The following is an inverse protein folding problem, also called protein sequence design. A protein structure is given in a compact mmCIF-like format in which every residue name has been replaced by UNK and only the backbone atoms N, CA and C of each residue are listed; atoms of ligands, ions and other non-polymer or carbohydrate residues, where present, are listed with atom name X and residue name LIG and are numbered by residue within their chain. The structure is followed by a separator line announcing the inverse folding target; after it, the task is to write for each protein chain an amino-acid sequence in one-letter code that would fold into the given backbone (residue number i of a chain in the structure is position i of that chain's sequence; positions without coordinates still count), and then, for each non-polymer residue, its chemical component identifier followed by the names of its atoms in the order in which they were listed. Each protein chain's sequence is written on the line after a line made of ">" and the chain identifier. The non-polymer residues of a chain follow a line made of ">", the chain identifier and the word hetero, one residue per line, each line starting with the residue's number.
data_IF_222133309179
#
_entry.id   IF_222133309179
#
_cell.length_a   1.000
_cell.length_b   1.000
_cell.length_c   1.000
_cell.angle_alpha   90.00
_cell.angle_beta   90.00
_cell.angle_gamma   90.00
#
_symmetry.space_group_name_H-M   'P 1'
#
loop_
_entity.id
_entity.type
_entity.pdbx_description
1 polymer ?
#
# COMPACT_ATOMS: atom_id res chain seq x y z
N UNK A 1 31.22 37.84 -29.22
CA UNK A 1 30.48 36.72 -29.60
C UNK A 1 30.92 35.28 -29.22
N UNK A 2 31.86 34.96 -28.90
CA UNK A 2 32.20 33.38 -28.83
C UNK A 2 31.34 33.29 -27.36
N UNK A 3 31.18 34.34 -26.25
CA UNK A 3 30.80 34.19 -24.95
C UNK A 3 29.16 33.60 -24.68
N UNK A 4 28.85 34.38 -25.76
CA UNK A 4 27.24 34.53 -25.62
C UNK A 4 26.61 33.35 -26.57
N UNK A 5 27.18 32.53 -27.54
CA UNK A 5 26.95 30.96 -27.75
C UNK A 5 27.23 30.27 -26.91
N UNK A 6 28.70 30.20 -26.19
CA UNK A 6 28.45 29.41 -25.02
C UNK A 6 27.34 29.22 -23.95
N UNK A 7 27.04 30.41 -23.51
CA UNK A 7 26.24 30.34 -22.19
C UNK A 7 24.78 29.85 -22.58
N UNK A 8 24.26 29.91 -23.97
CA UNK A 8 22.89 29.63 -24.61
C UNK A 8 22.97 27.94 -24.54
N UNK A 9 24.38 27.17 -25.12
CA UNK A 9 24.30 26.40 -25.24
C UNK A 9 24.26 25.43 -23.74
N UNK A 10 25.12 26.37 -22.66
CA UNK A 10 25.09 25.67 -21.21
C UNK A 10 23.67 25.73 -21.17
N UNK A 11 22.71 26.94 -20.94
CA UNK A 11 21.79 26.52 -20.58
C UNK A 11 20.81 25.57 -21.09
N UNK A 12 20.78 25.34 -22.55
CA UNK A 12 20.31 23.99 -23.36
C UNK A 12 20.41 23.11 -22.31
N UNK A 13 21.89 22.41 -22.38
CA UNK A 13 22.18 21.60 -21.56
C UNK A 13 21.84 21.12 -19.85
N UNK A 14 21.84 22.23 -19.11
CA UNK A 14 20.69 22.56 -18.21
C UNK A 14 19.61 21.89 -17.90
N UNK A 15 19.00 22.71 -19.17
CA UNK A 15 17.77 22.45 -18.95
C UNK A 15 17.03 20.97 -18.95
N UNK A 16 17.55 20.06 -20.26
CA UNK A 16 17.86 19.32 -20.30
C UNK A 16 17.72 18.14 -19.31
N UNK A 17 19.53 18.31 -18.54
CA UNK A 17 19.69 17.62 -17.36
C UNK A 17 18.51 17.64 -16.32
N UNK A 18 18.02 18.91 -16.23
CA UNK A 18 16.80 19.28 -15.02
C UNK A 18 15.63 18.34 -15.71
N UNK A 19 15.13 18.36 -16.51
CA UNK A 19 13.95 17.69 -17.30
C UNK A 19 14.05 16.06 -16.86
N UNK A 20 15.20 15.86 -17.79
CA UNK A 20 15.43 14.25 -17.46
C UNK A 20 15.36 13.57 -15.69
N UNK A 21 16.70 14.63 -15.29
CA UNK A 21 16.13 14.07 -13.14
C UNK A 21 15.08 14.42 -12.58
N UNK A 22 14.27 14.97 -13.31
CA UNK A 22 12.43 15.06 -12.58
C UNK A 22 11.75 13.77 -13.24
N UNK A 23 12.44 13.89 -14.55
CA UNK A 23 11.34 12.27 -15.26
C UNK A 23 11.67 11.10 -14.47
N UNK A 24 13.18 10.74 -14.20
CA UNK A 24 14.06 9.60 -13.68
C UNK A 24 13.44 9.88 -11.91
N UNK A 25 13.12 11.07 -11.18
CA UNK A 25 13.01 11.01 -10.04
C UNK A 25 11.22 10.57 -10.14
N UNK A 26 10.50 10.85 -10.59
CA UNK A 26 8.97 10.49 -10.60
C UNK A 26 9.17 9.50 -11.03
N UNK A 27 9.51 8.58 -12.11
CA UNK A 27 9.63 7.10 -12.05
C UNK A 27 10.00 6.19 -11.20
N UNK A 28 11.09 6.72 -10.32
CA UNK A 28 11.25 6.02 -9.56
C UNK A 28 10.94 6.15 -7.70
N UNK A 29 9.55 7.20 -7.56
CA UNK A 29 8.96 7.84 -6.66
C UNK A 29 7.80 6.88 -7.00
N UNK A 30 7.17 6.20 -8.35
CA UNK A 30 6.15 6.16 -8.38
C UNK A 30 6.14 4.77 -8.41
N UNK A 31 7.52 3.88 -8.80
CA UNK A 31 8.00 2.62 -8.96
C UNK A 31 8.20 2.24 -7.22
N UNK A 32 8.60 3.01 -6.45
CA UNK A 32 8.51 2.57 -4.67
C UNK A 32 7.22 2.60 -4.74
N UNK A 33 6.63 3.68 -4.61
CA UNK A 33 4.90 3.87 -4.19
C UNK A 33 4.01 2.76 -4.75
N UNK A 34 4.05 2.03 -6.12
CA UNK A 34 3.64 0.92 -6.45
C UNK A 34 4.02 -0.47 -5.77
N UNK A 35 5.35 -0.51 -5.46
CA UNK A 35 5.71 -2.16 -4.78
C UNK A 35 5.36 -1.69 -3.28
N UNK A 36 5.19 -0.67 -3.05
CA UNK A 36 4.91 -0.26 -1.19
C UNK A 36 3.35 -0.44 -1.36
N UNK A 37 2.62 -0.23 -2.36
CA UNK A 37 1.06 0.01 -1.84
C UNK A 37 0.60 -1.20 -1.36
N UNK A 38 0.99 -2.28 -2.30
CA UNK A 38 0.50 -4.07 -1.54
C UNK A 38 0.72 -4.16 -0.30
N UNK A 39 2.16 -3.76 0.27
CA UNK A 39 2.34 -4.10 1.66
C UNK A 39 1.70 -2.87 2.60
N UNK A 40 1.79 -2.06 2.49
CA UNK A 40 0.46 -1.15 3.11
C UNK A 40 -0.77 -1.25 3.19
N UNK A 41 -1.29 -1.86 2.00
CA UNK A 41 -2.63 -2.38 1.95
C UNK A 41 -2.74 -3.74 2.86
N UNK A 42 -1.77 -4.24 3.27
CA UNK A 42 -1.81 -5.52 3.36
C UNK A 42 -1.39 -5.33 4.75
N UNK A 43 -0.73 -4.83 5.63
CA UNK A 43 -0.46 -3.95 6.51
C UNK A 43 -1.88 -3.74 7.60
N UNK A 44 -2.63 -2.73 6.65
CA UNK A 44 -3.67 -2.70 7.31
C UNK A 44 -5.06 -3.42 7.14
N UNK A 45 -5.07 -3.77 6.68
CA UNK A 45 -6.11 -5.40 6.43
C UNK A 45 -5.60 -6.71 7.87
N UNK A 46 -4.22 -6.61 8.32
CA UNK A 46 -3.50 -7.58 9.25
C UNK A 46 -3.90 -6.93 10.64
N UNK A 47 -3.83 -6.07 10.52
CA UNK A 47 -4.20 -5.23 11.84
C UNK A 47 -5.98 -4.64 12.22
N UNK A 48 -6.54 -5.60 11.22
CA UNK A 48 -8.31 -5.40 11.47
C UNK A 48 -8.45 -6.99 11.95
N UNK A 49 -9.03 -6.92 13.30
CA UNK A 49 -9.17 -7.25 14.58
C UNK A 49 -11.01 -8.05 14.39
N UNK A 50 -11.28 -9.25 14.71
CA UNK A 50 -12.48 -9.53 14.75
C UNK A 50 -12.17 -9.88 16.50
N UNK A 51 -13.20 -9.84 17.07
CA UNK A 51 -13.44 -9.79 18.43
C UNK A 51 -14.93 -10.78 18.63
N UNK A 52 -14.34 -11.65 19.96
CA UNK A 52 -15.40 -13.14 20.06
C UNK A 52 -15.80 -12.79 21.57
N UNK A 53 -17.14 -12.50 21.40
CA UNK A 53 -17.82 -12.78 23.21
C UNK A 53 -18.09 -13.37 23.42
N UNK A 54 -18.18 -14.21 24.46
CA UNK A 54 -18.31 -15.83 25.08
C UNK A 54 -19.84 -15.27 25.96
N UNK A 55 -20.57 -15.93 26.14
CA UNK A 55 -21.44 -15.82 27.19
C UNK A 55 -20.96 -16.10 28.76
N UNK A 56 -21.27 -15.42 29.45
CA UNK A 56 -20.99 -15.43 31.03
C UNK A 56 -21.30 -17.44 31.50
N UNK A 57 -21.76 -17.79 31.53
CA UNK A 57 -21.92 -19.33 31.50
C UNK A 57 -20.79 -20.26 30.54
N UNK A 58 -20.12 -19.74 29.41
CA UNK A 58 -19.35 -20.43 28.83
C UNK A 58 -18.12 -21.33 29.53
N UNK A 59 -18.01 -22.47 29.83
CA UNK A 59 -16.41 -23.38 30.36
C UNK A 59 -15.67 -22.61 29.09
N UNK A 60 -14.46 -22.93 30.87
CA UNK A 60 -12.83 -22.31 30.00
C UNK A 60 -12.66 -23.57 28.86
N UNK A 61 -13.27 -24.57 29.04
CA UNK A 61 -12.62 -25.97 28.35
C UNK A 61 -13.30 -25.52 26.30
N UNK A 62 -14.63 -24.87 26.53
CA UNK A 62 -15.34 -24.77 25.53
C UNK A 62 -14.07 -23.29 24.76
N UNK A 63 -13.89 -22.54 25.31
CA UNK A 63 -13.34 -21.28 24.92
C UNK A 63 -11.70 -21.98 24.24
N UNK A 64 -11.25 -22.79 25.35
CA UNK A 64 -9.63 -23.42 24.83
C UNK A 64 -9.53 -23.89 23.87
N UNK A 65 -10.95 -24.78 23.46
CA UNK A 65 -11.22 -25.32 22.24
C UNK A 65 -11.29 -24.70 20.84
N UNK A 66 -12.22 -23.93 20.98
CA UNK A 66 -12.46 -22.69 19.99
C UNK A 66 -11.16 -21.66 19.31
N UNK A 67 -10.06 -21.39 20.96
CA UNK A 67 -8.96 -20.85 20.57
C UNK A 67 -8.27 -21.61 20.18
N UNK A 68 -8.05 -23.33 20.05
CA UNK A 68 -7.54 -24.12 19.45
C UNK A 68 -7.78 -23.91 18.44
N UNK A 69 -9.13 -24.56 17.74
CA UNK A 69 -9.68 -24.04 16.45
C UNK A 69 -8.92 -23.16 15.55
N UNK A 70 -9.66 -21.96 15.43
CA UNK A 70 -9.19 -20.61 15.32
C UNK A 70 -7.83 -20.26 15.21
N UNK A 71 -6.51 -20.61 16.25
CA UNK A 71 -5.20 -21.01 16.04
C UNK A 71 -5.05 -22.07 14.71
N UNK A 72 -5.36 -23.05 15.02
CA UNK A 72 -5.26 -23.76 13.71
C UNK A 72 -5.52 -23.82 11.83
N UNK A 73 -6.46 -22.62 11.90
CA UNK A 73 -6.87 -22.05 11.12
C UNK A 73 -6.77 -21.49 9.89
N UNK A 74 -5.56 -21.51 8.71
CA UNK A 74 -4.99 -20.54 7.97
C UNK A 74 -5.36 -19.00 7.53
N UNK A 75 -6.49 -18.71 8.28
CA UNK A 75 -7.35 -17.63 8.05
C UNK A 75 -6.46 -16.36 9.32
N UNK A 76 -6.25 -17.06 10.06
CA UNK A 76 -5.40 -16.16 11.29
C UNK A 76 -4.20 -16.09 11.16
N UNK A 77 -3.84 -14.66 11.71
CA UNK A 77 -2.57 -14.52 12.08
C UNK A 77 -1.90 -14.33 13.25
N UNK A 78 -2.99 -13.52 13.95
CA UNK A 78 -2.38 -13.43 15.90
C UNK A 78 -3.99 -13.50 16.33
N UNK A 79 -3.66 -14.24 17.51
CA UNK A 79 -4.87 -14.40 18.03
C UNK A 79 -4.31 -14.09 19.84
N UNK A 80 -5.62 -13.57 20.14
CA UNK A 80 -4.99 -12.91 22.13
C UNK A 80 -6.41 -13.53 22.46
N UNK A 81 -6.52 -14.12 23.66
CA UNK A 81 -7.36 -14.13 24.97
C UNK A 81 -7.46 -13.18 25.67
N UNK A 82 -8.08 -12.46 25.87
CA UNK A 82 -8.55 -11.60 26.84
C UNK A 82 -9.93 -11.87 27.84
N UNK A 83 -9.40 -12.19 29.23
CA UNK A 83 -10.12 -12.21 29.83
C UNK A 83 -11.05 -11.15 30.42
N UNK A 84 -12.01 -10.97 31.23
CA UNK A 84 -12.95 -9.96 31.42
C UNK A 84 -12.26 -8.74 32.39
N UNK A 85 -11.46 -9.49 33.88
CA UNK A 85 -10.73 -8.70 34.15
C UNK A 85 -9.51 -8.01 33.81
N UNK A 86 -8.69 -7.91 32.58
CA UNK A 86 -8.36 -7.94 31.47
C UNK A 86 -8.38 -7.03 30.74
N UNK A 87 -9.92 -7.65 30.16
CA UNK A 87 -10.38 -6.53 29.30
C UNK A 87 -10.85 -4.89 30.36
N UNK A 88 -11.01 -5.05 31.25
CA UNK A 88 -10.84 -3.98 32.83
C UNK A 88 -9.61 -2.74 32.40
N UNK A 89 -8.48 -4.00 32.86
CA UNK A 89 -7.62 -3.31 32.42
C UNK A 89 -7.48 -2.11 31.40
N UNK A 90 -7.58 -3.02 30.50
CA UNK A 90 -7.77 -2.65 29.13
C UNK A 90 -8.09 -1.25 28.55
N UNK A 91 -9.53 -1.43 28.86
CA UNK A 91 -10.26 -0.02 28.86
C UNK A 91 -9.90 1.09 29.94
N UNK A 92 -9.32 0.71 31.40
CA UNK A 92 -9.26 1.61 32.09
C UNK A 92 -8.05 2.68 31.80
N UNK A 93 -7.26 1.79 31.23
CA UNK A 93 -6.01 2.40 30.78
C UNK A 93 -6.71 3.38 29.22
N UNK A 94 -7.33 3.06 28.42
CA UNK A 94 -7.92 3.46 27.35
C UNK A 94 -8.78 4.86 27.52
N UNK A 95 -9.19 4.69 28.41
CA UNK A 95 -10.60 5.52 28.27
C UNK A 95 -10.42 6.97 29.71
N UNK A 96 -9.21 6.27 30.97
CA UNK A 96 -8.78 6.88 31.83
C UNK A 96 -9.87 7.00 33.02
N UNK A 97 -10.99 6.49 33.16
CA UNK A 97 -11.95 6.52 34.23
C UNK A 97 -12.35 4.92 34.52
N UNK A 98 -12.59 4.66 36.01
CA UNK A 98 -12.84 3.65 36.33
C UNK A 98 -14.51 3.36 36.45
N UNK A 99 -15.13 2.91 35.26
CA UNK A 99 -16.56 2.70 34.90
C UNK A 99 -16.89 1.87 35.85
N UNK A 100 -15.95 0.88 36.10
CA UNK A 100 -16.47 -0.32 37.43
C UNK A 100 -17.07 0.39 38.44
N UNK A 101 -16.59 1.55 39.00
CA UNK A 101 -17.41 1.96 40.36
C UNK A 101 -18.25 2.84 39.76
N UNK A 102 -18.65 3.10 38.69
CA UNK A 102 -20.06 3.99 38.70
C UNK A 102 -21.30 3.06 38.34
N UNK A 103 -20.66 1.83 37.69
CA UNK A 103 -22.12 0.68 37.50
C UNK A 103 -22.05 -0.22 38.42
N UNK A 104 -21.16 -0.91 39.65
CA UNK A 104 -21.35 -1.11 40.67
C UNK A 104 -20.68 -2.87 40.48
N UNK A 105 -20.77 -2.91 39.27
CA UNK A 105 -20.53 -4.75 38.40
C UNK A 105 -19.45 -4.45 37.45
N UNK A 106 -18.43 -5.32 37.08
CA UNK A 106 -18.11 -5.53 35.78
C UNK A 106 -18.75 -6.01 34.68
N UNK A 107 -19.53 -5.35 33.88
CA UNK A 107 -20.24 -5.71 32.06
C UNK A 107 -19.39 -6.34 31.69
N UNK A 108 -18.20 -6.73 31.28
CA UNK A 108 -17.07 -7.30 30.53
C UNK A 108 -17.20 -8.38 31.05
N UNK A 109 -17.21 -9.14 29.40
CA UNK A 109 -17.32 -11.15 29.13
C UNK A 109 -15.63 -11.24 29.19
N UNK A 110 -15.57 -12.64 29.10
CA UNK A 110 -14.35 -13.19 28.33
C UNK A 110 -14.65 -12.45 26.78
N UNK A 111 -13.13 -12.43 26.29
CA UNK A 111 -13.24 -12.66 24.59
C UNK A 111 -12.39 -13.31 24.05
N UNK A 112 -12.37 -13.76 22.65
CA UNK A 112 -11.18 -13.91 22.09
C UNK A 112 -10.99 -12.82 20.76
N UNK A 113 -9.69 -12.14 20.92
CA UNK A 113 -9.94 -11.09 19.61
C UNK A 113 -8.40 -11.93 18.73
N UNK A 114 -8.78 -11.95 17.40
CA UNK A 114 -7.67 -12.59 16.17
C UNK A 114 -7.92 -11.52 15.33
N UNK A 115 -6.56 -11.58 14.54
CA UNK A 115 -6.71 -11.44 13.56
C UNK A 115 -6.63 -11.98 12.33
N UNK A 116 -6.82 -11.83 11.20
CA UNK A 116 -6.86 -12.23 9.92
C UNK A 116 -5.45 -11.60 9.00
N UNK A 117 -5.27 -12.95 8.09
CA UNK A 117 -4.28 -12.62 7.22
C UNK A 117 -4.94 -11.33 6.39
N UNK A 118 -4.31 -11.37 5.25
CA UNK A 118 -4.97 -9.97 4.59
C UNK A 118 -5.70 -10.60 2.97
N UNK A 119 -5.40 -11.95 2.74
CA UNK A 119 -6.11 -12.54 1.79
C UNK A 119 -7.52 -13.03 2.13
N UNK A 120 -7.68 -12.97 3.92
CA UNK A 120 -9.08 -13.40 4.05
C UNK A 120 -9.94 -12.11 4.26
N UNK A 121 -9.24 -10.73 4.43
CA UNK A 121 -10.26 -9.86 4.76
C UNK A 121 -11.29 -9.62 4.31
N UNK A 122 -11.88 -9.94 3.45
CA UNK A 122 -13.27 -10.09 2.19
C UNK A 122 -14.65 -10.14 3.33
N UNK A 123 -15.30 -9.20 3.41
CA UNK A 123 -16.88 -9.17 3.70
C UNK A 123 -17.38 -10.29 3.92
N UNK A 124 -17.63 -11.14 2.66
CA UNK A 124 -18.34 -12.54 2.10
C UNK A 124 -17.30 -14.01 2.94
N UNK A 125 -16.14 -13.51 2.74
CA UNK A 125 -15.50 -14.47 3.82
C UNK A 125 -15.47 -14.72 5.39
N UNK A 126 -15.75 -13.36 6.05
CA UNK A 126 -16.00 -13.21 7.39
C UNK A 126 -17.60 -13.15 7.66
N UNK A 127 -18.41 -13.31 6.87
CA UNK A 127 -19.88 -13.41 7.08
C UNK A 127 -20.06 -14.45 6.79
N UNK A 128 -19.38 -15.98 6.49
CA UNK A 128 -19.23 -17.21 6.59
C UNK A 128 -18.35 -17.40 7.93
N UNK A 129 -17.36 -17.13 8.05
CA UNK A 129 -16.68 -17.43 9.71
C UNK A 129 -17.53 -17.60 10.55
N UNK A 130 -18.22 -15.65 10.67
CA UNK A 130 -18.62 -15.36 11.38
C UNK A 130 -19.98 -16.10 11.85
N UNK A 131 -21.11 -16.65 10.97
CA UNK A 131 -21.73 -17.54 10.95
C UNK A 131 -21.40 -19.09 11.54
N UNK A 132 -20.53 -19.30 11.45
CA UNK A 132 -19.74 -20.77 11.78
C UNK A 132 -19.57 -20.63 13.00
N UNK A 133 -19.37 -19.57 13.79
CA UNK A 133 -18.61 -19.32 15.08
C UNK A 133 -19.96 -18.94 15.78
N UNK A 134 -20.70 -18.33 15.64
CA UNK A 134 -22.04 -17.70 16.38
C UNK A 134 -23.08 -18.95 16.29
N UNK A 135 -22.87 -20.12 15.66
CA UNK A 135 -23.56 -21.28 15.87
C UNK A 135 -23.34 -22.27 17.39
N UNK A 136 -22.33 -21.83 17.64
CA UNK A 136 -21.95 -22.48 18.97
C UNK A 136 -22.52 -21.68 20.10
N UNK A 137 -23.36 -22.66 21.02
CA UNK A 137 -24.06 -22.13 21.71
C UNK A 137 -23.43 -21.35 22.84
N UNK A 138 -22.25 -21.22 23.00
CA UNK A 138 -21.81 -20.39 24.11
C UNK A 138 -20.91 -19.48 23.43
N UNK A 139 -21.19 -19.04 21.88
CA UNK A 139 -20.90 -17.68 21.87
C UNK A 139 -21.66 -16.68 22.08
N UNK A 140 -21.66 -15.29 22.24
CA UNK A 140 -22.41 -14.50 22.53
C UNK A 140 -22.65 -13.89 21.46
N UNK A 141 -21.94 -13.01 20.73
CA UNK A 141 -21.99 -12.72 19.80
C UNK A 141 -20.31 -12.13 19.11
N UNK A 142 -20.15 -12.17 17.53
CA UNK A 142 -19.03 -11.72 16.67
C UNK A 142 -19.16 -10.32 16.49
N UNK A 143 -18.07 -9.54 16.86
CA UNK A 143 -17.92 -8.18 16.88
C UNK A 143 -16.79 -7.88 15.58
N UNK A 144 -17.21 -7.14 14.66
CA UNK A 144 -15.92 -6.65 13.39
C UNK A 144 -16.58 -5.51 13.02
N UNK A 145 -15.93 -4.31 12.59
CA UNK A 145 -16.38 -3.35 11.45
C UNK A 145 -16.07 -3.71 9.93
N UNK A 146 -17.35 -4.12 9.65
CA UNK A 146 -18.10 -4.80 8.45
C UNK A 146 -18.10 -3.06 6.86
N UNK A 147 -18.09 -1.67 7.75
CA UNK A 147 -17.85 -0.89 7.33
C UNK A 147 -16.47 -0.51 6.65
N UNK A 148 -15.52 -1.16 7.63
CA UNK A 148 -13.93 -0.57 7.71
C UNK A 148 -13.32 -1.56 6.53
N UNK A 149 -14.19 -2.62 6.47
CA UNK A 149 -13.41 -3.94 5.65
C UNK A 149 -13.88 -3.10 4.50
N UNK A 150 -15.36 -2.59 3.82
CA UNK A 150 -15.52 -2.28 2.52
C UNK A 150 -14.91 -1.27 2.47
N UNK A 151 -14.30 0.16 2.93
CA UNK A 151 -13.56 0.92 2.14
C UNK A 151 -12.36 0.28 2.49
N UNK A 152 -11.96 -0.28 2.87
CA UNK A 152 -10.63 -0.73 3.18
C UNK A 152 -10.69 -1.40 1.66
N UNK A 153 -11.30 -2.44 1.08
CA UNK A 153 -11.09 -3.08 -0.34
C UNK A 153 -11.63 -1.86 -1.39
N UNK A 154 -12.28 -1.50 -1.30
CA UNK A 154 -12.96 -0.32 -2.37
C UNK A 154 -11.79 0.92 -2.61
N UNK A 155 -11.43 1.23 -1.60
CA UNK A 155 -10.01 2.17 -2.05
C UNK A 155 -8.77 1.58 -2.18
N UNK A 156 -8.80 0.13 -1.75
CA UNK A 156 -7.38 -0.73 -2.56
C UNK A 156 -7.68 -0.46 -4.13
N UNK A 157 -8.94 -1.05 -4.38
CA UNK A 157 -9.31 -1.34 -5.87
C UNK A 157 -9.36 -0.16 -6.59
N UNK A 158 -9.91 1.19 -6.24
CA UNK A 158 -9.79 2.34 -6.68
C UNK A 158 -8.11 2.85 -6.84
N UNK A 159 -7.34 2.85 -5.51
CA UNK A 159 -6.07 2.96 -5.88
C UNK A 159 -5.39 2.21 -7.03
N UNK A 160 -5.49 1.02 -7.12
CA UNK A 160 -5.19 -0.20 -7.90
C UNK A 160 -5.28 0.90 -9.56
N UNK A 161 -6.83 1.04 -9.87
CA UNK A 161 -7.28 1.09 -10.90
C UNK A 161 -6.50 2.27 -11.70
N UNK A 162 -6.69 3.32 -10.48
CA UNK A 162 -6.24 4.96 -10.91
C UNK A 162 -4.31 4.90 -11.05
N UNK A 163 -3.21 3.72 -10.75
CA UNK A 163 -2.17 3.70 -10.71
C UNK A 163 -2.09 2.86 -11.67
N UNK A 164 -2.42 2.15 -12.54
CA UNK A 164 -2.50 1.75 -13.91
C UNK A 164 -2.38 2.69 -15.17
N UNK A 165 -3.57 3.59 -15.19
CA UNK A 165 -2.83 4.65 -16.40
C UNK A 165 -1.86 5.49 -16.04
N UNK A 166 -1.38 5.84 -14.47
CA UNK A 166 -0.94 6.81 -14.30
C UNK A 166 0.37 6.31 -14.61
N UNK A 167 0.81 5.07 -15.05
CA UNK A 167 2.32 4.48 -14.81
C UNK A 167 2.18 4.90 -16.60
N UNK A 168 1.17 4.83 -17.17
CA UNK A 168 1.42 4.14 -19.13
C UNK A 168 1.10 5.37 -19.34
N UNK A 169 0.56 7.30 -18.77
CA UNK A 169 1.05 8.25 -18.82
C UNK A 169 2.18 8.53 -19.10
N UNK A 170 2.90 8.37 -17.33
CA UNK A 170 4.47 8.50 -17.11
C UNK A 170 5.17 8.23 -18.36
N UNK A 171 5.03 6.79 -18.70
CA UNK A 171 5.94 6.22 -19.98
C UNK A 171 5.81 6.65 -21.36
N UNK A 172 4.40 7.42 -21.62
CA UNK A 172 4.17 8.39 -22.14
C UNK A 172 5.21 9.37 -22.60
N UNK A 173 5.21 10.60 -21.35
CA UNK A 173 6.44 11.61 -21.09
C UNK A 173 7.27 11.66 -21.23
N UNK A 174 8.15 10.06 -20.51
CA UNK A 174 9.22 9.71 -20.92
C UNK A 174 9.57 9.83 -21.99
N UNK A 175 9.09 8.93 -23.37
CA UNK A 175 9.31 8.61 -24.70
C UNK A 175 9.21 10.00 -25.14
N UNK A 176 8.39 10.85 -24.63
CA UNK A 176 8.20 11.95 -25.81
C UNK A 176 9.45 13.28 -25.11
N UNK A 177 9.84 13.03 -23.49
CA UNK A 177 10.89 13.94 -22.98
C UNK A 177 12.79 13.27 -23.81
N UNK A 178 12.31 12.24 -23.82
CA UNK A 178 13.82 11.38 -24.57
C UNK A 178 13.89 11.78 -26.04
N UNK A 179 12.69 11.74 -26.85
CA UNK A 179 12.45 11.97 -28.43
C UNK A 179 12.73 13.38 -28.29
N UNK A 180 12.39 14.45 -27.38
CA UNK A 180 12.99 16.09 -27.35
C UNK A 180 14.23 16.12 -27.57
N UNK A 181 14.83 15.69 -26.09
CA UNK A 181 16.13 15.37 -25.89
C UNK A 181 17.21 15.24 -26.73
N UNK A 182 16.88 14.07 -27.75
CA UNK A 182 17.79 13.58 -29.08
C UNK A 182 17.73 14.83 -30.05
N UNK A 183 16.51 14.84 -30.56
CA UNK A 183 16.31 15.95 -31.78
C UNK A 183 16.74 17.72 -30.94
N UNK A 184 16.60 17.59 -29.82
CA UNK A 184 17.76 19.30 -29.92
C UNK A 184 19.36 18.84 -29.39
N UNK A 185 19.46 18.07 -29.26
CA UNK A 185 21.01 17.63 -28.74
C UNK A 185 21.47 17.28 -30.23
N UNK A 186 20.80 17.22 -31.40
CA UNK A 186 21.39 16.78 -32.59
C UNK A 186 20.95 18.22 -33.79
N UNK A 187 20.46 19.03 -33.13
CA UNK A 187 20.08 20.46 -33.78
C UNK A 187 21.19 21.17 -33.12
N UNK A 188 21.49 21.02 -31.34
CA UNK A 188 22.66 22.01 -30.88
C UNK A 188 24.09 21.60 -31.51
N UNK A 189 24.18 20.54 -32.02
CA UNK A 189 25.94 19.98 -32.87
C UNK A 189 25.82 20.21 -34.09
N UNK A 190 24.67 20.82 -34.79
CA UNK A 190 24.83 20.48 -36.44
C UNK A 190 25.65 20.88 -36.92
N UNK A 191 26.26 22.23 -36.59
CA UNK A 191 27.63 22.81 -37.22
C UNK A 191 28.98 21.71 -37.15
N UNK A 192 29.13 21.36 -35.89
CA UNK A 192 29.86 20.15 -35.50
C UNK A 192 30.48 18.84 -36.88
N UNK A 193 28.56 18.17 -36.80
CA UNK A 193 28.34 17.38 -37.47
C UNK A 193 28.66 17.74 -39.50
N UNK A 194 28.23 18.76 -39.55
CA UNK A 194 28.46 19.12 -40.78
C UNK A 194 29.75 19.57 -41.12
N UNK A 195 30.71 19.71 -40.75
CA UNK A 195 31.66 20.28 -40.70
C UNK A 195 32.86 18.80 -40.46
N UNK A 196 32.45 17.84 -39.76
CA UNK A 196 33.09 16.28 -39.49
C UNK A 196 32.58 15.75 -40.86
N UNK A 197 31.15 15.74 -41.08
CA UNK A 197 30.95 15.22 -43.01
C UNK A 197 31.47 15.91 -43.89
N UNK A 198 32.15 17.32 -43.89
CA UNK A 198 32.73 17.34 -44.95
C UNK A 198 34.10 17.35 -45.12
N UNK A 199 35.17 16.75 -43.47
CA UNK A 199 36.03 16.32 -43.52
C UNK A 199 36.15 14.85 -43.94
N UNK A 200 35.55 14.33 -43.80
CA UNK A 200 35.23 13.02 -44.04
C UNK A 200 34.96 12.21 -45.16
N UNK A 201 34.20 13.25 -46.15
CA UNK A 201 33.58 13.03 -47.56
C UNK A 201 34.86 12.43 -48.25
N UNK A 202 34.65 11.62 -48.82
CA UNK A 202 36.18 10.80 -49.77
C UNK A 202 35.97 12.01 -50.69
N UNK A 203 37.10 13.05 -50.95
CA UNK A 203 37.63 13.76 -52.46
C UNK A 203 37.10 13.17 -53.83
N UNK A 204 36.56 14.07 -54.60
CA UNK A 204 36.00 13.31 -55.54
C UNK A 204 37.01 12.78 -56.46
N UNK A 205 38.26 12.97 -55.74
CA UNK A 205 39.69 12.72 -56.68
C UNK A 205 40.48 11.20 -56.59
N UNK A 206 39.80 10.55 -55.46
CA UNK A 206 40.16 9.35 -55.02
C UNK A 206 39.54 8.12 -56.21
N UNK A 207 38.50 8.28 -56.55
CA UNK A 207 38.21 7.52 -57.74
C UNK A 207 38.46 7.71 -58.84
N UNK A 208 39.68 7.16 -59.37
CA UNK A 208 40.55 7.24 -60.98
C UNK A 208 41.69 6.15 -60.30
#
# INVERSE_FOLDING_TARGET
>A
MANIKNRRLFTSYISITIIMSVVLFLFGFFGIFFISSNSIANSFKENFSVSIFFKEDAKNIEITQLQNEILMSDYVEKLKYVSKDEAVLLMKDEYGQDFIKELGFNPLVNSIDFNLKSEYVEATLLDSISRLIENKNYVDEIVYDKNLINIINDNIKRISLWLMPSIIILLIITFLVINSSIRLSIYSNRQLIKTCLLYTSPSPRDTL
#
